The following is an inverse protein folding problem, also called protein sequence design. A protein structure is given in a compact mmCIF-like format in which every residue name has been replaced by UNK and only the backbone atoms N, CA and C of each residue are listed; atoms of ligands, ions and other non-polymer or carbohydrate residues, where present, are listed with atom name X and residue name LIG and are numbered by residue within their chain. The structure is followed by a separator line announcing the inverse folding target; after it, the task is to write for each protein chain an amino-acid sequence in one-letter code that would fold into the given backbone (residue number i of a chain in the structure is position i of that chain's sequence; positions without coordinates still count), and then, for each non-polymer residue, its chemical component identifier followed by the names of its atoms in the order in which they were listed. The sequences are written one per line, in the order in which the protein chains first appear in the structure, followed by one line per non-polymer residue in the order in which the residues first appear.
data_IF_956405634412
#
_entry.id   IF_956405634412
#
_cell.length_a   1.000
_cell.length_b   1.000
_cell.length_c   1.000
_cell.angle_alpha   90.00
_cell.angle_beta   90.00
_cell.angle_gamma   90.00
#
_symmetry.space_group_name_H-M   'P 1'
#
loop_
_entity.id
_entity.type
_entity.pdbx_description
1 polymer ?
#
# COMPACT_ATOMS: atom_id res chain seq x y z
N UNK A 1 26.19 -13.56 5.68
CA UNK A 1 25.96 -15.23 5.36
C UNK A 1 25.28 -15.13 3.96
N UNK A 2 26.16 -15.87 3.13
CA UNK A 2 26.84 -15.47 2.09
C UNK A 2 24.93 -15.79 1.01
N UNK A 3 25.23 -15.27 0.01
CA UNK A 3 23.93 -15.42 -1.29
C UNK A 3 23.93 -16.91 -1.68
N UNK A 4 22.43 -17.37 -1.42
CA UNK A 4 21.89 -18.95 -1.89
C UNK A 4 22.54 -19.00 -3.12
N UNK A 5 24.09 -19.51 -3.68
CA UNK A 5 24.31 -20.12 -4.81
C UNK A 5 24.35 -21.49 -4.98
N UNK A 6 23.97 -21.77 -5.87
CA UNK A 6 23.38 -23.41 -6.21
C UNK A 6 24.34 -24.64 -5.57
N UNK A 7 25.66 -23.71 -5.50
CA UNK A 7 27.15 -24.59 -4.69
C UNK A 7 26.96 -24.77 -3.51
N UNK A 8 26.20 -23.60 -2.97
CA UNK A 8 26.41 -23.76 -1.36
C UNK A 8 25.12 -24.62 -0.97
N UNK A 9 24.05 -24.36 -1.52
CA UNK A 9 22.81 -25.25 -1.56
C UNK A 9 23.07 -26.78 -1.68
N UNK A 10 23.76 -26.93 -2.67
CA UNK A 10 23.71 -28.36 -2.38
C UNK A 10 25.17 -28.97 -1.79
N UNK A 11 26.38 -28.23 -1.23
CA UNK A 11 26.78 -28.25 -0.06
C UNK A 11 26.17 -28.41 1.23
N UNK A 12 25.28 -27.92 1.42
CA UNK A 12 24.88 -27.94 2.69
C UNK A 12 23.58 -28.75 2.82
N UNK A 13 22.57 -29.18 1.69
CA UNK A 13 21.86 -30.28 1.53
C UNK A 13 22.81 -31.99 1.41
N UNK A 14 24.39 -32.06 0.80
CA UNK A 14 24.39 -32.82 1.36
C UNK A 14 24.87 -33.52 2.50
N UNK A 15 25.23 -32.22 3.70
CA UNK A 15 25.32 -32.26 4.82
C UNK A 15 24.73 -32.69 5.33
N UNK A 16 23.63 -32.34 5.25
CA UNK A 16 21.82 -32.97 6.03
C UNK A 16 21.66 -34.75 5.74
N UNK A 17 21.73 -34.57 4.36
CA UNK A 17 21.77 -35.99 3.67
C UNK A 17 22.89 -37.25 4.03
N UNK A 18 23.71 -36.86 4.31
CA UNK A 18 24.88 -37.83 5.57
C UNK A 18 24.58 -37.70 6.83
N UNK A 19 24.00 -36.63 7.34
CA UNK A 19 23.46 -36.62 8.66
C UNK A 19 22.46 -37.07 9.20
N UNK A 20 21.34 -37.34 8.65
CA UNK A 20 20.03 -37.99 8.24
C UNK A 20 20.14 -38.57 7.19
N UNK A 21 20.14 -40.09 7.07
CA UNK A 21 19.95 -40.75 6.21
C UNK A 21 18.55 -41.40 5.72
N UNK A 22 17.65 -39.70 5.73
CA UNK A 22 16.34 -40.35 4.88
C UNK A 22 16.00 -39.72 4.10
N UNK A 23 15.54 -40.55 2.99
CA UNK A 23 14.65 -39.72 1.84
C UNK A 23 13.07 -39.22 2.32
N UNK A 24 12.70 -38.09 2.00
CA UNK A 24 11.74 -37.38 2.49
C UNK A 24 11.60 -37.18 1.52
N UNK A 25 9.70 -37.46 1.33
CA UNK A 25 8.73 -37.57 0.34
C UNK A 25 8.60 -36.11 -0.43
N UNK A 26 8.75 -35.32 0.66
CA UNK A 26 8.18 -34.11 -0.26
C UNK A 26 9.35 -33.02 0.45
N UNK A 27 9.95 -32.23 -0.15
CA UNK A 27 10.75 -31.08 0.62
C UNK A 27 9.64 -29.89 0.17
N UNK A 28 9.40 -28.84 1.02
CA UNK A 28 9.35 -27.51 0.73
C UNK A 28 10.19 -26.49 0.76
N UNK A 29 10.07 -25.45 -0.09
CA UNK A 29 10.84 -24.46 -0.22
C UNK A 29 10.27 -22.99 -0.78
N UNK A 30 11.07 -21.94 -0.88
CA UNK A 30 10.91 -20.83 -1.41
C UNK A 30 10.91 -20.55 -2.79
N UNK A 31 10.61 -19.78 -3.52
CA UNK A 31 10.87 -19.56 -4.84
C UNK A 31 11.83 -19.15 -4.96
N UNK A 32 13.42 -19.68 -4.54
CA UNK A 32 14.92 -19.43 -4.64
C UNK A 32 15.17 -20.42 -5.70
N UNK A 33 15.14 -20.52 -6.96
CA UNK A 33 15.79 -20.95 -7.77
C UNK A 33 17.19 -21.84 -7.77
N UNK A 34 18.14 -21.11 -7.04
CA UNK A 34 19.64 -21.99 -6.75
C UNK A 34 18.94 -22.89 -5.65
N UNK A 35 18.13 -22.91 -4.47
CA UNK A 35 17.76 -23.92 -3.48
C UNK A 35 16.51 -24.84 -4.32
N UNK A 36 15.79 -24.56 -5.49
CA UNK A 36 15.10 -25.55 -5.66
C UNK A 36 15.98 -26.72 -6.32
N UNK A 37 16.90 -25.90 -7.69
CA UNK A 37 18.08 -26.77 -8.15
C UNK A 37 18.86 -27.36 -7.28
N UNK A 38 19.63 -27.18 -6.47
CA UNK A 38 20.01 -27.99 -5.23
C UNK A 38 19.41 -28.53 -4.71
N UNK A 39 17.99 -28.79 -4.47
CA UNK A 39 17.47 -29.93 -3.94
C UNK A 39 17.02 -31.18 -4.75
N UNK A 40 16.69 -30.68 -6.29
CA UNK A 40 16.57 -31.80 -7.74
C UNK A 40 17.91 -31.88 -7.27
N UNK A 41 18.96 -31.40 -7.00
CA UNK A 41 20.59 -32.53 -7.59
C UNK A 41 20.79 -33.35 -6.39
N UNK A 42 20.48 -32.86 -4.76
CA UNK A 42 20.39 -33.57 -3.92
C UNK A 42 19.66 -34.77 -3.36
N UNK A 43 18.62 -34.61 -3.72
CA UNK A 43 17.32 -35.49 -3.49
C UNK A 43 16.40 -35.70 -4.66
N UNK A 44 17.03 -36.09 -5.88
CA UNK A 44 16.29 -36.88 -7.10
C UNK A 44 14.91 -37.03 -6.95
N UNK A 45 14.70 -38.03 -5.88
CA UNK A 45 13.34 -38.86 -5.44
C UNK A 45 12.20 -37.80 -5.31
N UNK A 46 13.25 -36.80 -4.34
CA UNK A 46 11.82 -36.24 -3.52
C UNK A 46 11.03 -35.27 -4.39
N UNK A 47 9.96 -34.93 -4.31
CA UNK A 47 9.12 -34.04 -4.50
C UNK A 47 9.43 -32.47 -4.00
N UNK A 48 9.98 -31.65 -4.71
CA UNK A 48 9.98 -30.27 -4.24
C UNK A 48 8.53 -29.66 -4.22
N UNK A 49 8.08 -28.73 -3.02
CA UNK A 49 7.40 -28.23 -3.28
C UNK A 49 7.14 -26.30 -2.80
N UNK A 50 6.63 -25.96 -3.37
CA UNK A 50 6.81 -24.28 -2.68
C UNK A 50 5.49 -23.74 -1.78
N UNK A 51 6.57 -23.11 -0.69
CA UNK A 51 5.60 -23.03 0.48
C UNK A 51 4.33 -22.07 0.12
N UNK A 52 3.41 -22.20 0.57
CA UNK A 52 1.67 -21.66 0.34
C UNK A 52 2.05 -20.24 1.02
N UNK A 53 2.76 -20.03 1.87
CA UNK A 53 3.28 -19.28 2.62
C UNK A 53 3.65 -17.81 2.02
N UNK A 54 4.78 -18.07 1.10
CA UNK A 54 5.77 -17.50 0.05
C UNK A 54 4.82 -17.78 -1.32
N UNK A 55 3.70 -18.51 -1.86
CA UNK A 55 3.19 -18.47 -2.92
C UNK A 55 1.85 -17.19 -2.54
N UNK A 56 1.63 -17.13 -1.47
CA UNK A 56 0.43 -15.89 -1.25
C UNK A 56 1.49 -14.60 -0.34
N UNK A 57 1.99 -14.39 -0.30
CA UNK A 57 3.40 -13.53 0.25
C UNK A 57 3.66 -12.93 -1.24
N UNK A 58 4.14 -13.74 -2.41
CA UNK A 58 4.25 -13.24 -3.92
C UNK A 58 3.63 -12.81 -4.61
N UNK A 59 1.99 -13.29 -4.42
CA UNK A 59 0.90 -12.45 -5.42
C UNK A 59 0.58 -11.18 -4.25
N UNK A 60 0.64 -11.44 -2.96
CA UNK A 60 0.13 -9.91 -1.87
C UNK A 60 1.08 -9.09 -2.22
N UNK A 61 2.18 -9.45 -2.52
CA UNK A 61 3.31 -8.47 -2.74
C UNK A 61 3.08 -7.27 -3.76
N UNK A 62 3.40 -8.47 -5.12
CA UNK A 62 2.21 -7.59 -6.10
C UNK A 62 1.23 -6.93 -5.69
N UNK A 63 0.03 -7.30 -5.38
CA UNK A 63 -1.02 -6.66 -5.14
C UNK A 63 -0.68 -5.43 -4.09
N UNK A 64 0.03 -5.34 -3.34
CA UNK A 64 0.28 -4.31 -2.41
C UNK A 64 1.14 -2.77 -3.51
N UNK A 65 1.53 -3.44 -4.20
CA UNK A 65 1.81 -2.65 -5.39
C UNK A 65 1.33 -1.79 -6.09
N UNK A 66 0.06 -1.43 -6.61
CA UNK A 66 -0.96 -1.60 -7.08
C UNK A 66 -1.76 -0.68 -6.54
N UNK A 67 -1.85 -1.44 -5.29
CA UNK A 67 -2.40 -0.65 -3.97
C UNK A 67 -1.85 0.91 -3.52
N UNK A 68 -0.47 0.97 -3.88
CA UNK A 68 0.34 2.00 -3.65
C UNK A 68 -0.08 2.88 -4.77
N UNK A 69 -0.22 2.75 -5.93
CA UNK A 69 -0.48 3.35 -6.87
C UNK A 69 -1.54 3.81 -7.33
N UNK A 70 -3.04 2.79 -7.12
CA UNK A 70 -4.23 3.48 -6.54
C UNK A 70 -4.08 4.58 -5.74
N UNK A 71 -3.60 4.25 -4.49
CA UNK A 71 -3.49 5.57 -3.32
C UNK A 71 -2.81 6.66 -3.83
N UNK A 72 -1.82 6.53 -4.35
CA UNK A 72 -0.97 7.63 -4.98
C UNK A 72 -1.89 8.78 -5.80
N UNK A 73 -3.11 8.18 -7.11
CA UNK A 73 -3.47 8.40 -8.31
C UNK A 73 -4.93 9.06 -7.30
N UNK A 74 -5.00 8.09 -6.52
CA UNK A 74 -6.52 8.65 -5.71
C UNK A 74 -6.69 9.42 -4.55
N UNK A 75 -5.72 9.99 -3.90
CA UNK A 75 -5.50 10.64 -2.96
C UNK A 75 -4.32 11.49 -2.72
N UNK A 76 -2.76 10.68 -2.97
CA UNK A 76 -1.72 11.32 -2.52
C UNK A 76 -1.52 12.58 -3.49
N UNK A 77 -1.43 12.78 -4.74
CA UNK A 77 -1.28 13.06 -5.68
C UNK A 77 -1.81 14.71 -5.30
N UNK A 78 -3.33 14.96 -5.34
CA UNK A 78 -3.85 15.51 -5.23
C UNK A 78 -3.46 16.31 -3.62
N UNK A 79 -3.61 15.59 -2.81
CA UNK A 79 -2.75 16.13 -1.25
C UNK A 79 -1.41 16.66 -1.34
N UNK A 80 -0.52 16.45 -2.12
CA UNK A 80 0.51 17.27 -2.91
C UNK A 80 0.17 18.78 -2.87
N UNK A 81 -0.51 18.41 -4.33
CA UNK A 81 -1.16 19.73 -5.08
C UNK A 81 -1.63 20.85 -3.54
N UNK A 82 -2.44 20.15 -2.70
CA UNK A 82 -3.11 21.24 -1.91
C UNK A 82 -2.00 21.81 -1.12
N UNK A 83 -0.69 20.86 -0.17
CA UNK A 83 0.65 21.32 0.17
C UNK A 83 1.90 21.98 -0.68
N UNK A 84 1.77 22.10 -1.89
CA UNK A 84 2.15 23.07 -3.07
C UNK A 84 1.40 24.65 -2.38
N UNK A 85 0.10 24.09 -2.92
CA UNK A 85 -0.94 25.14 -3.19
C UNK A 85 -0.52 26.54 -1.60
N UNK A 86 -0.63 25.54 -0.35
CA UNK A 86 -0.14 25.94 0.92
C UNK A 86 0.71 26.75 0.91
N UNK A 87 1.78 25.71 0.82
CA UNK A 87 3.44 26.81 0.33
C UNK A 87 3.64 28.00 -0.09
N UNK A 88 3.14 27.81 -1.59
CA UNK A 88 2.67 29.53 -2.50
C UNK A 88 1.67 30.19 -1.51
N UNK A 89 1.17 29.88 -1.07
CA UNK A 89 0.32 31.17 -0.28
C UNK A 89 1.48 31.29 1.46
N UNK A 90 2.18 30.99 1.66
CA UNK A 90 3.04 31.14 2.55
C UNK A 90 3.94 32.35 1.95
N UNK A 91 4.43 32.03 1.35
CA UNK A 91 5.33 32.82 0.64
C UNK A 91 4.80 33.54 0.21
N UNK A 92 3.54 33.59 -0.31
CA UNK A 92 2.91 35.65 -0.25
C UNK A 92 2.95 36.28 0.87
N UNK A 93 2.03 35.42 1.34
CA UNK A 93 2.22 36.34 3.18
C UNK A 93 3.04 36.35 3.84
N UNK A 94 4.64 35.74 3.46
CA UNK A 94 5.91 36.23 4.03
C UNK A 94 6.21 37.56 3.36
N UNK A 95 6.39 37.47 1.99
CA UNK A 95 6.49 38.80 1.37
C UNK A 95 5.62 40.07 1.58
N UNK A 96 4.62 39.48 2.15
CA UNK A 96 3.54 40.78 2.76
C UNK A 96 3.94 41.31 3.68
N UNK A 97 5.08 40.40 4.69
CA UNK A 97 4.81 41.25 6.08
C UNK A 97 6.43 42.31 6.03
N UNK A 98 7.16 41.61 4.45
CA UNK A 98 8.28 43.33 4.42
C UNK A 98 7.71 44.22 3.16
N UNK A 99 6.76 44.26 2.90
CA UNK A 99 6.04 45.24 1.88
C UNK A 99 4.61 45.06 2.28
N UNK A 100 4.12 46.38 2.08
CA UNK A 100 2.85 46.89 2.30
C UNK A 100 2.49 46.55 1.49
N UNK A 101 2.67 46.47 0.16
CA UNK A 101 1.91 46.01 -1.39
C UNK A 101 2.80 45.03 -2.01
N UNK A 102 1.84 44.00 -2.57
CA UNK A 102 2.90 43.14 -3.52
C UNK A 102 2.56 43.93 -5.21
N UNK A 103 3.73 43.84 -6.26
CA UNK A 103 3.69 44.10 -7.38
C UNK A 103 3.27 43.07 -8.29
N UNK A 104 2.51 42.92 -9.24
CA UNK A 104 1.97 41.71 -10.24
C UNK A 104 3.36 40.96 -10.65
N UNK A 105 4.75 41.72 -10.69
CA UNK A 105 5.81 41.01 -11.14
C UNK A 105 6.73 39.91 -9.59
N UNK A 106 5.94 40.75 -8.89
CA UNK A 106 6.78 39.86 -7.33
C UNK A 106 5.71 38.80 -7.46
N UNK A 107 4.38 38.46 -7.69
CA UNK A 107 3.68 37.12 -7.49
C UNK A 107 4.25 36.75 -8.26
N UNK A 108 4.75 34.92 -7.63
CA UNK A 108 5.41 34.03 -8.69
C UNK A 108 4.50 33.37 -9.56
N UNK A 109 4.16 32.88 -10.40
CA UNK A 109 3.11 32.24 -10.94
C UNK A 109 2.80 30.80 -10.33
N UNK A 110 1.56 30.53 -10.15
CA UNK A 110 0.60 29.41 -9.93
C UNK A 110 1.52 28.03 -10.76
N UNK A 111 1.55 27.11 -9.98
CA UNK A 111 1.99 25.96 -10.81
C UNK A 111 0.25 24.84 -11.40
N UNK A 112 0.71 24.79 -12.62
CA UNK A 112 -0.62 23.98 -13.16
C UNK A 112 -1.05 22.63 -12.38
N UNK A 113 -2.40 22.46 -12.10
CA UNK A 113 -3.29 21.54 -10.81
C UNK A 113 -3.46 20.45 -12.31
N UNK A 114 -3.27 19.23 -11.63
CA UNK A 114 -3.90 18.02 -12.30
C UNK A 114 -5.34 18.09 -12.92
N UNK A 115 -5.78 18.46 -13.88
CA UNK A 115 -7.46 18.55 -14.13
C UNK A 115 -8.33 17.22 -13.16
N UNK A 116 -8.25 16.62 -12.97
CA UNK A 116 -8.77 15.38 -12.24
C UNK A 116 -8.63 15.27 -10.95
N UNK A 117 -8.35 16.16 -10.38
CA UNK A 117 -7.71 16.88 -8.61
C UNK A 117 -8.45 18.00 -8.56
N UNK A 118 -10.32 17.48 -8.34
CA UNK A 118 -11.12 18.55 -8.37
C UNK A 118 -10.97 19.60 -7.40
N UNK A 119 -10.87 19.06 -6.30
CA UNK A 119 -10.71 19.99 -4.80
C UNK A 119 -9.54 21.11 -4.52
N UNK A 120 -8.28 20.47 -5.61
CA UNK A 120 -7.12 21.16 -5.82
C UNK A 120 -6.99 22.46 -6.65
N UNK A 121 -8.09 21.69 -7.99
CA UNK A 121 -8.31 23.04 -9.03
C UNK A 121 -9.13 23.73 -8.42
N UNK A 122 -10.47 23.61 -7.99
CA UNK A 122 -11.31 24.52 -6.88
C UNK A 122 -10.36 25.40 -6.75
N UNK A 123 -9.50 25.62 -5.58
CA UNK A 123 -8.63 25.73 -4.46
C UNK A 123 -7.66 26.91 -5.93
N UNK A 124 -6.84 26.02 -6.35
CA UNK A 124 -6.18 27.02 -7.51
C UNK A 124 -7.04 27.69 -8.09
N UNK A 125 -8.37 27.82 -8.43
CA UNK A 125 -9.11 28.84 -9.68
C UNK A 125 -9.27 29.91 -8.54
N UNK A 126 -9.83 29.60 -7.50
CA UNK A 126 -9.86 30.87 -6.35
C UNK A 126 -8.99 31.41 -5.73
N UNK A 127 -7.62 30.82 -6.04
CA UNK A 127 -6.69 31.59 -5.46
C UNK A 127 -6.17 32.58 -6.90
N UNK A 128 -6.11 31.70 -7.99
CA UNK A 128 -5.60 32.88 -9.15
C UNK A 128 -6.96 34.36 -8.86
N UNK A 129 -7.60 33.73 -8.96
CA UNK A 129 -9.26 35.32 -9.25
C UNK A 129 -9.08 36.00 -7.88
N UNK A 130 -8.24 35.80 -6.78
CA UNK A 130 -8.13 36.80 -5.80
C UNK A 130 -6.65 37.58 -5.49
N UNK A 131 -5.43 37.20 -6.48
CA UNK A 131 -4.33 37.17 -6.30
C UNK A 131 -3.74 38.55 -6.74
N UNK A 132 -4.86 38.77 -7.70
CA UNK A 132 -4.45 40.61 -7.78
C UNK A 132 -4.96 41.48 -6.89
N UNK A 133 -5.76 41.15 -5.73
CA UNK A 133 -6.43 41.70 -4.92
C UNK A 133 -5.39 42.71 -4.05
N UNK A 134 -4.25 41.39 -4.17
CA UNK A 134 -3.07 41.67 -3.21
C UNK A 134 -2.46 42.82 -3.94
N UNK A 135 -2.77 43.28 -4.84
CA UNK A 135 -1.88 44.69 -5.46
C UNK A 135 -2.67 46.03 -5.95
N UNK A 136 -3.76 45.97 -5.25
CA UNK A 136 -5.11 47.16 -5.14
C UNK A 136 -4.28 47.96 -4.06
N UNK A 137 -4.32 49.30 -4.27
CA UNK A 137 -3.14 50.47 -3.12
C UNK A 137 -4.90 51.23 -2.84
N UNK A 138 -5.96 51.34 -3.78
CA UNK A 138 -7.47 52.25 -3.00
C UNK A 138 -7.82 51.25 -1.97
N UNK A 139 -8.35 51.32 -0.98
CA UNK A 139 -9.27 50.79 0.19
C UNK A 139 -10.57 50.65 -0.53
N UNK A 140 -11.04 51.74 -1.83
CA UNK A 140 -12.66 51.64 -2.13
C UNK A 140 -12.43 50.41 -2.99
N UNK A 141 -11.65 51.07 -3.79
CA UNK A 141 -11.56 49.74 -4.85
C UNK A 141 -11.33 48.53 -4.66
N UNK A 142 -10.50 48.64 -3.44
CA UNK A 142 -10.48 47.23 -3.22
C UNK A 142 -11.49 46.59 -2.48
N UNK A 143 -12.25 47.07 -1.96
CA UNK A 143 -13.45 46.15 -1.31
C UNK A 143 -14.82 45.67 -1.98
N UNK A 144 -14.73 47.17 -2.82
CA UNK A 144 -15.75 46.87 -4.15
C UNK A 144 -15.16 45.75 -4.96
N UNK A 145 -14.06 45.90 -5.25
CA UNK A 145 -14.05 44.75 -6.53
C UNK A 145 -13.85 42.87 -5.76
N UNK A 146 -13.17 43.27 -4.25
CA UNK A 146 -13.27 41.94 -3.86
C UNK A 146 -15.05 41.58 -3.23
N UNK A 147 -15.81 42.17 -3.26
CA UNK A 147 -17.30 41.73 -3.36
C UNK A 147 -17.44 41.23 -4.40
N UNK A 148 -17.49 41.50 -5.48
CA UNK A 148 -17.66 41.59 -6.63
C UNK A 148 -17.04 40.15 -7.15
N UNK A 149 -15.98 39.85 -6.89
CA UNK A 149 -15.08 38.60 -6.92
C UNK A 149 -15.81 37.51 -6.14
N UNK A 150 -15.98 37.77 -5.10
CA UNK A 150 -16.78 36.70 -4.29
C UNK A 150 -18.28 36.48 -4.60
N UNK A 151 -18.81 37.05 -4.52
CA UNK A 151 -20.23 37.23 -5.49
C UNK A 151 -19.79 36.27 -6.66
N UNK A 152 -18.72 36.21 -7.59
CA UNK A 152 -18.17 35.19 -9.00
C UNK A 152 -17.92 34.05 -8.56
N UNK A 153 -17.20 33.77 -7.58
CA UNK A 153 -16.77 32.88 -7.02
C UNK A 153 -18.07 31.93 -6.32
N UNK A 154 -18.86 32.57 -5.81
CA UNK A 154 -20.25 32.22 -5.28
C UNK A 154 -20.74 31.48 -6.23
N UNK A 155 -21.04 32.11 -7.18
CA UNK A 155 -21.67 31.43 -8.56
C UNK A 155 -21.11 30.70 -9.39
N UNK A 156 -19.97 30.42 -8.97
CA UNK A 156 -19.25 29.42 -9.94
C UNK A 156 -18.71 28.15 -9.22
N UNK A 157 -18.38 28.05 -7.83
CA UNK A 157 -18.14 26.85 -7.02
C UNK A 157 -19.33 26.81 -5.49
N UNK A 158 -20.58 27.84 -5.84
CA UNK A 158 -21.43 27.23 -4.90
C UNK A 158 -21.08 26.86 -3.73
N UNK A 159 -21.98 26.13 -3.34
CA UNK A 159 -21.28 25.94 -1.44
C UNK A 159 -20.00 25.19 -1.02
N UNK A 160 -19.28 24.51 -2.03
CA UNK A 160 -18.17 24.56 -2.16
C UNK A 160 -17.31 25.65 -1.33
N UNK A 161 -17.45 26.56 -1.45
CA UNK A 161 -16.51 27.80 -1.52
C UNK A 161 -17.54 28.92 -0.22
N UNK A 162 -18.54 28.60 -0.06
CA UNK A 162 -19.79 29.75 0.29
C UNK A 162 -19.08 29.93 2.27
N UNK A 163 -18.62 29.02 2.80
CA UNK A 163 -17.94 29.22 4.13
C UNK A 163 -16.69 30.24 3.90
N UNK A 164 -16.12 30.56 3.18
CA UNK A 164 -14.98 30.71 2.72
C UNK A 164 -15.32 32.32 2.22
N UNK A 165 -16.26 32.58 1.59
CA UNK A 165 -16.54 34.41 1.51
C UNK A 165 -17.10 34.85 2.34
N UNK A 166 -18.29 33.82 3.19
CA UNK A 166 -19.12 34.37 4.29
C UNK A 166 -18.17 35.14 5.25
N UNK A 167 -17.52 34.39 5.43
CA UNK A 167 -15.96 34.71 6.10
C UNK A 167 -15.21 35.60 6.20
N UNK A 168 -15.06 35.79 5.06
CA UNK A 168 -14.36 36.85 4.49
C UNK A 168 -14.93 38.10 4.36
N UNK A 169 -16.49 38.35 3.87
CA UNK A 169 -17.38 39.43 3.61
C UNK A 169 -17.75 39.59 5.30
N UNK A 170 -17.36 38.55 6.26
CA UNK A 170 -17.49 39.36 8.03
C UNK A 170 -16.46 40.02 8.42
N UNK A 171 -15.08 40.35 7.68
CA UNK A 171 -14.40 40.83 7.67
C UNK A 171 -13.98 42.30 7.18
N UNK A 172 -15.43 42.60 6.42
CA UNK A 172 -15.10 43.89 5.66
C UNK A 172 -15.72 45.50 6.92
N UNK A 173 -15.05 46.19 6.76
CA UNK A 173 -15.55 47.39 7.71
C UNK A 173 -16.78 47.44 7.20
N UNK A 174 -17.80 47.88 8.26
CA UNK A 174 -19.17 48.39 7.94
C UNK A 174 -19.21 50.43 8.12
N UNK A 175 -17.88 50.67 8.59
CA UNK A 175 -18.00 52.40 8.40
C UNK A 175 -17.25 53.08 6.85
N UNK A 176 -15.90 52.74 7.41
CA UNK A 176 -15.05 53.18 6.27
C UNK A 176 -14.36 52.15 5.23
N UNK A 177 -13.59 52.67 4.51
CA UNK A 177 -12.88 52.18 3.55
C UNK A 177 -11.86 52.45 4.31
N UNK A 178 -10.64 51.73 5.00
CA UNK A 178 -9.25 52.26 5.34
C UNK A 178 -8.13 51.87 5.05
N UNK A 179 -6.95 52.31 4.63
CA UNK A 179 -5.73 51.75 4.47
C UNK A 179 -5.44 50.26 5.67
N UNK A 180 -5.62 50.68 6.41
CA UNK A 180 -5.55 49.41 8.03
C UNK A 180 -6.32 48.94 7.73
N UNK A 181 -7.60 49.04 7.32
CA UNK A 181 -8.70 47.77 6.82
C UNK A 181 -8.09 47.37 6.08
N UNK A 182 -7.54 47.42 5.04
CA UNK A 182 -7.33 46.91 3.43
C UNK A 182 -6.39 46.29 3.97
N UNK A 183 -5.24 46.88 4.36
CA UNK A 183 -4.34 45.69 5.35
C UNK A 183 -4.51 44.63 5.93
N UNK A 184 -5.66 44.52 6.69
CA UNK A 184 -5.79 43.34 7.76
C UNK A 184 -6.38 42.39 6.89
N UNK A 185 -7.43 42.71 5.79
CA UNK A 185 -8.54 41.92 5.19
C UNK A 185 -7.31 41.08 4.06
N UNK A 186 -6.59 41.58 3.14
CA UNK A 186 -5.84 41.64 2.32
C UNK A 186 -4.63 39.80 3.35
N UNK A 187 -4.18 40.21 4.81
CA UNK A 187 -3.80 39.13 5.89
C UNK A 187 -4.72 38.18 5.85
N UNK A 188 -6.15 38.71 5.86
CA UNK A 188 -7.02 37.26 6.25
C UNK A 188 -7.17 36.55 4.91
N UNK A 189 -7.23 37.11 4.29
CA UNK A 189 -7.79 36.54 2.47
C UNK A 189 -6.28 35.73 2.58
N UNK A 190 -5.10 35.93 2.80
CA UNK A 190 -3.62 34.99 2.57
C UNK A 190 -4.38 33.66 3.72
N UNK A 191 -4.70 34.17 4.90
CA UNK A 191 -4.93 32.49 6.22
C UNK A 191 -5.86 32.22 5.41
N UNK A 192 -7.49 32.86 4.81
CA UNK A 192 -8.80 32.34 4.46
C UNK A 192 -8.45 31.21 3.49
N UNK A 193 -7.52 31.80 2.15
CA UNK A 193 -7.23 30.61 1.34
C UNK A 193 -6.22 29.56 1.73
N UNK A 194 -5.31 29.41 2.42
CA UNK A 194 -4.98 28.48 3.22
C UNK A 194 -5.76 27.15 3.99
N UNK A 195 -7.16 28.13 4.58
CA UNK A 195 -7.93 27.61 5.31
C UNK A 195 -8.70 26.96 4.45
N UNK A 196 -8.79 26.96 3.45
CA UNK A 196 -9.43 26.65 2.17
C UNK A 196 -8.74 25.13 2.00
N UNK A 197 -7.85 25.47 1.05
CA UNK A 197 -6.56 24.18 1.00
C UNK A 197 -6.73 22.94 2.06
N UNK A 198 -7.11 23.43 3.59
CA UNK A 198 -7.11 22.41 4.27
C UNK A 198 -8.13 22.07 4.63
N UNK A 199 -9.48 22.93 4.15
CA UNK A 199 -11.28 22.38 4.31
C UNK A 199 -11.09 21.30 3.37
N UNK A 200 -10.80 21.20 1.75
CA UNK A 200 -10.42 19.88 0.72
C UNK A 200 -9.32 19.04 1.20
N UNK A 201 -8.55 19.60 1.65
CA UNK A 201 -7.24 18.05 2.00
C UNK A 201 -8.10 16.93 3.38
N UNK A 202 -8.41 17.84 4.45
CA UNK A 202 -8.34 17.26 5.39
C UNK A 202 -9.59 15.73 5.20
N UNK A 203 -10.65 15.70 4.91
CA UNK A 203 -11.29 14.89 3.95
C UNK A 203 -10.90 13.98 3.63
N UNK A 204 -9.88 14.10 2.37
CA UNK A 204 -8.80 13.62 1.39
C UNK A 204 -8.25 12.91 2.16
N UNK A 205 -7.56 13.21 3.03
CA UNK A 205 -6.68 12.86 4.20
C UNK A 205 -7.19 11.78 4.70
N UNK A 206 -8.16 11.73 5.43
CA UNK A 206 -8.91 10.49 6.15
C UNK A 206 -9.56 9.49 5.47
N UNK A 207 -9.98 9.70 4.23
CA UNK A 207 -10.25 8.80 3.30
C UNK A 207 -9.01 8.04 2.93
N UNK A 208 -7.61 8.18 2.66
CA UNK A 208 -6.69 7.84 2.11
C UNK A 208 -5.98 6.98 3.44
N UNK A 209 -6.04 7.32 4.56
CA UNK A 209 -6.18 6.67 6.23
C UNK A 209 -7.38 5.43 6.21
N UNK A 210 -8.07 5.88 6.09
CA UNK A 210 -9.46 5.01 6.02
C UNK A 210 -9.12 3.69 4.85
N UNK A 211 -8.86 4.21 3.93
CA UNK A 211 -8.01 3.05 2.44
C UNK A 211 -7.10 2.25 2.97
N UNK A 212 -6.39 3.06 3.84
CA UNK A 212 -5.06 2.14 3.83
C UNK A 212 -4.70 1.05 5.15
N UNK A 213 -5.83 1.30 5.91
CA UNK A 213 -5.97 0.40 7.20
C UNK A 213 -7.11 -0.89 6.35
N UNK A 214 -8.10 -0.39 5.24
CA UNK A 214 -9.37 -1.34 5.42
C UNK A 214 -8.26 -2.41 4.47
N UNK A 215 -7.56 -1.73 3.08
CA UNK A 215 -6.76 -2.75 1.95
C UNK A 215 -6.37 -3.62 2.28
N UNK A 216 -5.40 -3.90 3.74
CA UNK A 216 -5.49 -5.36 4.32
C UNK A 216 -6.52 -6.42 4.42
N UNK A 217 -7.94 -6.14 4.69
CA UNK A 217 -8.69 -6.78 4.67
C UNK A 217 -9.02 -7.66 3.21
N UNK A 218 -8.11 -7.10 2.41
CA UNK A 218 -8.53 -7.60 0.76
C UNK A 218 -7.69 -9.05 0.85
N UNK A 219 -6.46 -9.11 1.89
CA UNK A 219 -5.90 -10.56 1.64
C UNK A 219 -6.15 -11.48 3.07
N UNK A 220 -7.11 -11.40 3.51
CA UNK A 220 -7.77 -11.94 4.43
C UNK A 220 -8.41 -12.91 3.80
N UNK A 221 -8.07 -14.91 4.14
CA UNK A 221 -9.05 -16.14 3.88
C UNK A 221 -10.16 -15.76 4.38
N UNK A 222 -11.36 -16.66 3.94
CA UNK A 222 -13.09 -16.49 4.66
C UNK A 222 -12.29 -17.02 6.24
N UNK A 223 -11.84 -18.15 6.87
CA UNK A 223 -11.41 -18.82 7.72
C UNK A 223 -11.35 -17.89 8.70
N UNK A 224 -10.84 -16.40 8.20
CA UNK A 224 -10.46 -15.63 9.42
C UNK A 224 -11.08 -14.32 9.21
N UNK A 225 -11.84 -14.09 8.53
CA UNK A 225 -13.39 -13.36 8.30
C UNK A 225 -14.44 -13.66 9.11
N UNK A 226 -14.58 -12.87 9.89
CA UNK A 226 -16.43 -12.66 10.40
C UNK A 226 -17.06 -12.00 9.69
N UNK A 227 -18.28 -12.44 10.07
CA UNK A 227 -19.80 -11.50 9.07
C UNK A 227 -19.18 -9.81 9.32
N UNK A 228 -18.84 -9.24 10.70
CA UNK A 228 -18.75 -7.72 10.78
C UNK A 228 -17.41 -7.38 9.65
N UNK A 229 -16.46 -8.00 9.47
CA UNK A 229 -15.47 -8.22 8.79
C UNK A 229 -16.21 -7.81 7.06
N UNK A 230 -16.62 -9.04 6.71
CA UNK A 230 -17.16 -9.34 5.48
C UNK A 230 -17.78 -8.23 5.37
N UNK A 231 -19.24 -7.66 5.61
CA UNK A 231 -19.32 -6.06 5.42
C UNK A 231 -18.57 -5.02 5.15
N UNK A 232 -17.86 -5.10 6.02
CA UNK A 232 -16.50 -3.79 5.65
C UNK A 232 -16.06 -4.35 4.53
N UNK A 233 -15.27 -5.16 4.24
CA UNK A 233 -14.81 -5.53 2.83
C UNK A 233 -15.97 -5.47 1.90
N UNK A 234 -17.30 -5.72 2.17
CA UNK A 234 -18.46 -5.47 0.71
C UNK A 234 -18.84 -3.66 0.75
N UNK A 235 -18.40 -3.29 2.03
CA UNK A 235 -18.25 -1.48 1.87
C UNK A 235 -17.83 -0.82 1.35
N UNK A 236 -16.23 -1.34 1.20
CA UNK A 236 -14.92 -1.27 0.75
C UNK A 236 -15.21 -1.78 -0.56
N UNK A 237 -15.29 -2.58 -1.31
CA UNK A 237 -15.51 -2.77 -2.44
C UNK A 237 -16.56 -2.18 -3.41
N UNK A 238 -17.92 -1.79 -2.65
CA UNK A 238 -18.65 -1.14 -3.34
C UNK A 238 -18.03 0.17 -3.44
N UNK A 239 -16.87 0.83 -2.63
CA UNK A 239 -16.50 2.26 -2.61
C UNK A 239 -15.37 2.01 -3.63
N UNK A 240 -14.61 1.19 -3.93
CA UNK A 240 -14.00 0.55 -4.50
C UNK A 240 -13.79 -0.33 -5.65
N UNK A 241 -14.88 -0.50 -6.69
CA UNK A 241 -14.76 -1.69 -7.62
C UNK A 241 -14.29 -1.75 -8.05
N UNK A 242 -12.75 -1.30 -8.57
CA UNK A 242 -11.37 -1.82 -8.79
C UNK A 242 -10.76 -2.91 -8.04
N UNK A 243 -10.98 -2.53 -7.10
CA UNK A 243 -10.06 -3.55 -5.79
C UNK A 243 -10.85 -4.97 -6.09
N UNK A 244 -12.07 -5.48 -6.63
CA UNK A 244 -12.59 -6.25 -6.48
C UNK A 244 -11.92 -7.52 -6.80
N UNK A 245 -11.02 -7.36 -8.45
CA UNK A 245 -10.76 -8.21 -8.56
C UNK A 245 -9.06 -8.61 -8.03
N UNK A 246 -8.32 -7.93 -7.23
CA UNK A 246 -7.90 -8.56 -6.24
C UNK A 246 -7.64 -8.97 -5.12
N UNK A 247 -8.88 -9.30 -4.55
CA UNK A 247 -9.75 -9.91 -3.46
C UNK A 247 -10.29 -11.14 -4.32
N UNK A 248 -10.49 -11.15 -5.07
CA UNK A 248 -11.08 -12.39 -6.55
C UNK A 248 -9.46 -13.31 -6.98
N UNK A 249 -8.02 -12.56 -6.95
CA UNK A 249 -6.94 -13.00 -7.32
C UNK A 249 -6.49 -13.45 -5.67
N UNK A 250 -6.60 -13.13 -5.07
CA UNK A 250 -6.00 -13.60 -3.49
C UNK A 250 -6.99 -14.51 -2.95
N UNK A 251 -8.20 -14.67 -3.36
CA UNK A 251 -9.33 -16.09 -2.39
C UNK A 251 -8.81 -17.26 -3.37
N UNK A 252 -8.90 -16.92 -4.79
CA UNK A 252 -8.54 -17.76 -5.86
C UNK A 252 -7.37 -18.57 -5.80
N UNK A 253 -6.07 -18.30 -5.31
CA UNK A 253 -5.18 -18.20 -4.71
C UNK A 253 -4.76 -19.28 -3.50
N UNK A 254 -5.81 -18.56 -2.72
CA UNK A 254 -5.74 -18.78 -1.31
C UNK A 254 -6.41 -20.51 -1.18
N UNK A 255 -7.43 -21.01 -2.31
CA UNK A 255 -8.43 -22.49 -2.43
C UNK A 255 -7.51 -23.03 -2.95
N UNK A 256 -6.42 -23.18 -3.27
CA UNK A 256 -5.10 -24.10 -3.97
C UNK A 256 -5.63 -24.92 -2.15
N UNK A 257 -5.22 -24.15 -1.09
CA UNK A 257 -5.18 -24.75 0.07
C UNK A 257 -6.13 -25.50 1.12
N UNK A 258 -7.36 -25.36 0.40
CA UNK A 258 -8.62 -25.20 0.80
C UNK A 258 -9.56 -26.57 0.28
N UNK A 259 -9.05 -26.65 -1.23
CA UNK A 259 -9.66 -27.61 -1.71
C UNK A 259 -8.93 -29.20 -1.47
N UNK A 260 -10.03 -30.03 -1.41
CA UNK A 260 -9.45 -31.68 -1.40
C UNK A 260 -8.27 -32.03 -2.70
N UNK A 261 -7.53 -32.55 -2.05
CA UNK A 261 -6.27 -32.95 -2.72
C UNK A 261 -6.87 -33.41 -4.19
N UNK A 262 -7.65 -34.15 -4.59
CA UNK A 262 -8.18 -34.67 -5.48
C UNK A 262 -8.88 -33.55 -6.82
N UNK A 263 -8.78 -33.26 -6.08
CA UNK A 263 -9.56 -31.59 -7.41
C UNK A 263 -8.46 -30.75 -7.77
N UNK A 264 -7.23 -30.44 -7.32
CA UNK A 264 -6.44 -29.84 -7.38
C UNK A 264 -5.38 -29.80 -8.50
N UNK A 265 -5.73 -29.04 -9.40
CA UNK A 265 -5.10 -29.20 -10.72
C UNK A 265 -4.19 -28.37 -11.30
N UNK A 266 -4.56 -27.12 -10.47
CA UNK A 266 -3.57 -26.00 -10.36
C UNK A 266 -4.27 -24.62 -11.57
N UNK A 267 -5.52 -25.10 -11.81
CA UNK A 267 -6.34 -24.25 -12.87
C UNK A 267 -6.65 -22.77 -12.37
N UNK A 268 -6.21 -22.36 -11.30
CA UNK A 268 -6.58 -21.21 -10.25
C UNK A 268 -5.01 -20.51 -10.56
N UNK A 269 -4.02 -21.67 -10.54
CA UNK A 269 -2.90 -20.35 -11.57
C UNK A 269 -3.04 -19.93 -12.26
N UNK A 270 -3.39 -21.21 -13.26
CA UNK A 270 -3.49 -20.66 -15.14
C UNK A 270 -4.63 -19.75 -15.46
N UNK A 271 -5.76 -19.33 -14.48
CA UNK A 271 -6.79 -18.57 -14.51
C UNK A 271 -6.09 -17.16 -14.04
N UNK A 272 -4.84 -16.65 -13.57
CA UNK A 272 -4.28 -15.43 -13.41
C UNK A 272 -4.00 -15.04 -14.38
N UNK A 273 -4.01 -13.98 -14.90
CA UNK A 273 -3.70 -13.11 -16.03
C UNK A 273 -2.98 -12.02 -15.88
N UNK A 274 -2.07 -11.52 -16.71
CA UNK A 274 -1.31 -10.43 -16.98
C UNK A 274 -1.72 -9.17 -17.51
N UNK A 275 -1.82 -8.10 -17.11
CA UNK A 275 -2.44 -6.60 -17.39
C UNK A 275 -1.45 -5.63 -17.82
N UNK A 276 -1.77 -5.06 -18.81
CA UNK A 276 -0.43 -3.61 -19.02
C UNK A 276 -1.00 -2.54 -18.00
N UNK A 277 -2.21 -2.71 -17.10
CA UNK A 277 -2.35 -1.55 -16.33
C UNK A 277 -2.06 -2.20 -14.46
N UNK A 278 -1.94 -3.54 -14.75
CA UNK A 278 -0.84 -4.08 -13.51
C UNK A 278 0.51 -3.44 -13.46
N UNK A 279 0.88 -3.25 -11.88
CA UNK A 279 2.41 -2.99 -11.74
C UNK A 279 3.43 -3.81 -12.28
N UNK A 280 4.56 -3.99 -12.81
CA UNK A 280 5.48 -4.72 -12.91
C UNK A 280 5.60 -6.04 -12.05
N UNK A 281 5.41 -5.51 -10.67
CA UNK A 281 5.59 -6.71 -9.91
C UNK A 281 4.64 -7.71 -9.45
N UNK A 282 3.31 -7.06 -10.13
CA UNK A 282 2.18 -8.07 -9.85
C UNK A 282 2.53 -8.99 -11.48
N UNK A 283 2.87 -8.11 -12.38
CA UNK A 283 2.76 -9.13 -13.88
C UNK A 283 3.76 -10.11 -13.37
N UNK A 284 5.08 -9.90 -12.58
CA UNK A 284 6.29 -10.72 -12.42
C UNK A 284 5.48 -11.84 -11.19
N UNK A 285 4.99 -11.50 -10.41
CA UNK A 285 4.31 -12.45 -9.09
C UNK A 285 3.42 -13.10 -10.02
N UNK A 286 2.73 -12.95 -11.17
CA UNK A 286 2.19 -13.92 -11.81
C UNK A 286 2.38 -14.36 -12.78
N UNK A 287 3.72 -13.99 -13.55
CA UNK A 287 5.00 -15.14 -13.88
C UNK A 287 5.52 -16.31 -13.05
N UNK A 288 5.75 -15.54 -12.16
CA UNK A 288 6.33 -16.50 -10.98
C UNK A 288 5.62 -17.85 -10.52
N UNK A 289 4.44 -17.73 -10.57
CA UNK A 289 3.52 -18.54 -10.08
C UNK A 289 2.93 -19.28 -11.38
N UNK A 290 3.04 -18.57 -12.33
CA UNK A 290 2.60 -19.46 -13.20
C UNK A 290 3.92 -21.15 -14.10
N UNK A 291 5.26 -20.44 -14.08
CA UNK A 291 6.73 -20.65 -13.90
C UNK A 291 6.30 -22.12 -12.82
N UNK A 292 6.02 -22.02 -11.88
CA UNK A 292 6.35 -22.63 -10.97
C UNK A 292 5.01 -23.85 -10.19
N UNK A 293 4.20 -23.80 -11.33
CA UNK A 293 2.78 -24.09 -10.91
C UNK A 293 3.05 -25.54 -10.48
N UNK A 294 3.84 -26.24 -11.09
CA UNK A 294 4.14 -27.63 -10.60
C UNK A 294 4.58 -28.09 -9.58
N UNK A 295 5.41 -27.20 -8.96
CA UNK A 295 6.10 -27.38 -7.56
C UNK A 295 5.45 -26.68 -6.72
N UNK A 296 4.02 -25.77 -7.17
CA UNK A 296 2.96 -25.08 -5.74
C UNK A 296 1.88 -25.97 -5.90
N UNK A 297 1.61 -27.26 -6.45
CA UNK A 297 0.52 -27.97 -6.27
C UNK A 297 1.28 -29.20 -6.47
N UNK A 298 2.43 -29.51 -6.22
CA UNK A 298 2.99 -30.69 -5.79
C UNK A 298 2.67 -31.45 -4.55
N UNK A 299 2.30 -30.84 -3.70
CA UNK A 299 1.58 -31.51 -2.37
C UNK A 299 0.64 -32.24 -2.60
N UNK A 300 -0.21 -31.90 -3.67
CA UNK A 300 -1.63 -32.47 -3.80
C UNK A 300 -1.31 -34.09 -4.06
N UNK A 301 -0.47 -34.22 -4.92
CA UNK A 301 -0.16 -36.15 -5.42
C UNK A 301 0.48 -36.36 -4.24
N UNK A 302 1.47 -35.89 -3.63
CA UNK A 302 2.20 -36.78 -1.95
C UNK A 302 1.42 -37.02 -1.56
N UNK A 303 0.27 -36.17 -1.26
CA UNK A 303 -0.99 -36.84 0.10
C UNK A 303 -1.94 -37.75 -0.53
N UNK A 304 -2.18 -37.62 -1.88
CA UNK A 304 -2.40 -38.50 -2.04
C UNK A 304 -1.95 -40.10 -1.70
N UNK A 305 -0.58 -40.17 -2.45
CA UNK A 305 -0.34 -41.48 -2.19
C UNK A 305 0.75 -41.58 -0.50
N UNK A 306 0.41 -40.47 -0.09
CA UNK A 306 0.98 -40.83 1.51
C UNK A 306 0.03 -40.27 2.61
N UNK A 307 -1.84 -40.58 2.82
CA UNK A 307 -2.70 -40.19 3.59
C UNK A 307 -2.43 -40.34 4.64
N UNK A 308 -1.47 -40.50 5.25
CA UNK A 308 -1.08 -40.62 7.04
C UNK A 308 -0.18 -39.33 7.00
N UNK A 309 0.56 -39.10 6.32
CA UNK A 309 0.88 -37.32 6.18
C UNK A 309 0.13 -36.19 6.80
N UNK A 310 0.75 -35.81 8.15
CA UNK A 310 -0.21 -34.86 8.78
C UNK A 310 -0.79 -33.32 8.21
N UNK A 311 -1.94 -33.39 7.96
CA UNK A 311 -2.40 -31.69 7.27
C UNK A 311 -1.92 -30.67 7.97
N UNK A 312 -1.00 -30.76 8.38
CA UNK A 312 0.11 -29.46 8.86
C UNK A 312 1.08 -29.80 7.78
N UNK A 313 1.66 -30.71 6.96
CA UNK A 313 2.55 -30.72 5.98
C UNK A 313 2.24 -29.92 4.91
N UNK A 314 0.74 -29.72 4.93
CA UNK A 314 -0.07 -28.69 3.32
C UNK A 314 0.58 -27.56 3.01
N UNK A 315 0.80 -26.58 4.15
CA UNK A 315 0.49 -25.21 4.23
C UNK A 315 1.80 -24.18 4.83
N UNK A 316 2.56 -24.78 6.11
CA UNK A 316 3.47 -24.22 6.50
C UNK A 316 4.60 -25.43 7.12
N UNK A 317 5.69 -24.20 6.37
CA UNK A 317 6.65 -24.48 7.10
C UNK A 317 6.60 -23.22 8.62
N UNK A 318 5.57 -22.77 8.30
CA UNK A 318 5.60 -21.41 9.40
C UNK A 318 4.71 -21.88 10.75
N UNK A 319 3.77 -22.81 10.80
CA UNK A 319 2.95 -23.10 12.17
C UNK A 319 4.07 -23.91 12.74
N UNK A 320 4.60 -24.80 12.47
CA UNK A 320 5.99 -25.77 12.55
C UNK A 320 6.96 -24.79 12.88
N UNK A 321 7.66 -23.55 12.03
CA UNK A 321 8.34 -22.79 12.09
C UNK A 321 8.04 -21.70 13.60
N UNK A 322 6.40 -21.66 14.00
CA UNK A 322 6.38 -20.50 14.96
C UNK A 322 6.38 -21.37 15.96
N UNK A 323 6.43 -22.59 16.00
CA UNK A 323 7.04 -23.35 17.64
C UNK A 323 8.82 -23.73 17.14
N UNK A 324 9.26 -24.09 16.03
CA UNK A 324 10.76 -24.05 16.10
C UNK A 324 11.15 -22.70 16.05
N UNK A 325 10.72 -21.35 15.65
CA UNK A 325 11.01 -19.87 15.89
C UNK A 325 11.17 -19.25 17.07
N UNK A 326 10.09 -19.86 18.19
CA UNK A 326 9.45 -19.22 19.34
C UNK A 326 10.88 -19.34 19.80
N UNK A 327 12.07 -20.52 20.06
CA UNK A 327 13.60 -20.46 20.54
C UNK A 327 14.06 -19.26 20.03
N UNK A 328 14.06 -19.28 18.62
CA UNK A 328 14.83 -18.09 18.03
C UNK A 328 14.88 -16.53 18.25
N UNK A 329 13.28 -16.53 18.33
CA UNK A 329 13.04 -15.20 18.58
C UNK A 329 13.68 -14.43 20.07
N UNK A 330 14.13 -15.43 20.81
CA UNK A 330 14.98 -15.25 21.97
C UNK A 330 16.35 -14.53 22.50
N UNK A 331 16.74 -15.08 20.91
CA UNK A 331 18.37 -15.44 21.17
C UNK A 331 19.15 -14.99 19.93
N UNK A 332 18.37 -14.51 18.80
CA UNK A 332 18.61 -13.70 17.42
C UNK A 332 20.02 -13.19 17.33
N UNK A 333 20.78 -12.86 18.26
CA UNK A 333 22.73 -12.27 17.90
C UNK A 333 23.51 -13.35 18.49
N UNK A 334 24.04 -13.71 17.58
CA UNK A 334 25.34 -14.57 17.60
C UNK A 334 25.07 -16.30 18.12
N UNK A 335 25.26 -17.07 17.13
CA UNK A 335 25.24 -18.83 17.18
C UNK A 335 26.16 -19.04 15.80
N UNK A 336 27.39 -19.56 16.00
CA UNK A 336 27.99 -20.63 15.32
C UNK A 336 27.60 -21.59 14.12
N UNK A 337 27.80 -21.95 13.08
CA UNK A 337 27.42 -23.04 12.42
C UNK A 337 27.03 -24.16 12.90
N UNK A 338 27.47 -24.61 14.36
CA UNK A 338 27.04 -26.15 14.98
C UNK A 338 26.43 -26.30 15.59
N UNK A 339 25.36 -25.17 16.36
CA UNK A 339 24.22 -25.12 16.77
C UNK A 339 23.22 -25.31 15.64
N UNK A 340 23.74 -24.22 14.33
CA UNK A 340 22.43 -24.83 13.32
C UNK A 340 22.37 -26.10 12.83
N UNK A 341 23.67 -26.59 12.74
CA UNK A 341 23.66 -27.99 12.06
C UNK A 341 22.78 -29.05 12.99
N UNK A 342 23.21 -29.11 14.71
CA UNK A 342 22.75 -29.66 15.82
C UNK A 342 21.51 -29.67 15.75
N UNK A 343 20.57 -28.33 15.37
CA UNK A 343 19.64 -28.25 15.57
C UNK A 343 18.51 -28.79 14.11
N UNK A 344 19.05 -28.79 12.84
CA UNK A 344 18.58 -29.58 11.73
C UNK A 344 18.53 -30.90 12.26
N UNK A 345 19.35 -31.48 12.53
CA UNK A 345 19.59 -33.01 12.70
C UNK A 345 18.05 -33.34 13.83
N UNK A 346 17.58 -32.53 14.80
CA UNK A 346 16.81 -32.74 15.98
C UNK A 346 15.72 -32.88 14.68
N UNK A 347 15.64 -31.48 14.17
CA UNK A 347 14.13 -31.78 13.01
C UNK A 347 13.89 -33.12 11.79
N UNK A 348 15.32 -33.67 11.58
CA UNK A 348 14.85 -34.77 10.79
C UNK A 348 15.14 -35.87 11.36
N UNK A 349 14.78 -36.72 12.57
CA UNK A 349 14.90 -37.03 13.45
C UNK A 349 13.26 -37.54 14.13
N UNK A 350 12.67 -36.72 13.83
CA UNK A 350 11.26 -36.72 14.30
C UNK A 350 11.02 -36.42 15.97
N UNK A 351 12.34 -36.31 16.65
CA UNK A 351 12.32 -35.93 17.87
C UNK A 351 11.99 -34.58 18.22
N UNK A 352 10.85 -34.24 18.31
CA UNK A 352 10.95 -32.59 19.41
C UNK A 352 11.09 -32.86 20.78
N UNK A 353 11.78 -33.06 21.33
CA UNK A 353 12.56 -33.10 22.46
C UNK A 353 12.01 -32.03 23.21
N UNK A 354 11.06 -31.67 24.24
CA UNK A 354 10.54 -30.49 24.53
C UNK A 354 12.23 -30.33 25.23
N UNK A 355 12.64 -28.96 25.18
CA UNK A 355 13.35 -28.30 25.80
C UNK A 355 12.83 -26.95 26.67
N UNK A 356 11.82 -27.54 27.52
CA UNK A 356 11.71 -26.36 28.56
C UNK A 356 11.47 -27.10 29.93
N UNK A 357 11.76 -26.83 30.90
CA UNK A 357 11.72 -26.84 31.84
C UNK A 357 12.18 -25.36 32.39
#
# INVERSE_FOLDING_TARGET
MGVEDFENGCRSLLAVRKKAPINPYIITCDFSPALIASIKAIFPESTVQIDGFHVMRELNNGIRRDFKYYRAKHYRNEINEFLELRSYLNGLQEMRKHADLLTLESIPPLKSITPSHSGAKTCSDVIKKLLFLLTLWDPHSFFIVFDVELKKLLKEHGERVKEFCDVLRSKFPKRKFTIKGRNRVQGELLKKLKTLCVSFRKPLKEEAREFSKKQFLLFKQPEKVSPKVEAIIEEFLKQHPILREYREMTLMIGEIYREPYKVIDGRQIDALTQKKNYSDKLNTAITTLKKYKSEIIAFAKVFLEYPELGKACRANMEWLNKRVKAPFKASLNRQGLDHIVNRMQLQLGGEVRNFIN
#
